data_IF_063729016824
#
_entry.id   IF_063729016824
#
_cell.length_a   1.000
_cell.length_b   1.000
_cell.length_c   1.000
_cell.angle_alpha   90.00
_cell.angle_beta   90.00
_cell.angle_gamma   90.00
#
_symmetry.space_group_name_H-M   'P 1'
#
loop_
_entity.id
_entity.type
_entity.pdbx_description
1 polymer ?
#
# COMPACT_ATOMS: atom_id res chain seq x y z
N UNK A 1 -16.09 -1.42 22.19
CA UNK A 1 -16.48 -2.78 20.94
C UNK A 1 -15.52 -3.61 21.73
N UNK A 2 -16.31 -5.17 22.25
CA UNK A 2 -15.40 -6.09 22.12
C UNK A 2 -15.41 -7.17 21.52
N UNK A 3 -14.29 -7.42 20.40
CA UNK A 3 -14.26 -8.25 19.25
C UNK A 3 -13.58 -9.60 19.88
N UNK A 4 -14.65 -10.97 20.36
CA UNK A 4 -14.36 -12.32 20.37
C UNK A 4 -13.36 -12.86 19.24
N UNK A 5 -12.57 -13.35 19.74
CA UNK A 5 -11.55 -14.22 18.69
C UNK A 5 -10.63 -14.19 17.06
N UNK A 6 -9.84 -13.50 17.28
CA UNK A 6 -8.66 -13.56 16.07
C UNK A 6 -8.04 -12.49 15.55
N UNK A 7 -9.07 -11.09 15.47
CA UNK A 7 -8.52 -9.89 14.62
C UNK A 7 -7.29 -9.54 14.81
N UNK A 8 -5.90 -9.59 15.51
CA UNK A 8 -5.26 -9.10 15.61
C UNK A 8 -3.88 -9.56 15.16
N UNK A 9 -3.98 -10.68 14.46
CA UNK A 9 -2.42 -11.34 14.06
C UNK A 9 -2.44 -10.28 12.65
N UNK A 10 -3.03 -10.03 11.99
CA UNK A 10 -1.95 -9.46 10.67
C UNK A 10 -1.11 -8.41 11.23
N UNK A 11 -1.75 -7.55 12.34
CA UNK A 11 -1.02 -5.96 12.49
C UNK A 11 -0.03 -5.90 13.04
N UNK A 12 0.61 -7.30 13.44
CA UNK A 12 2.00 -7.42 13.91
C UNK A 12 3.16 -7.80 12.68
N UNK A 13 2.30 -7.83 11.83
CA UNK A 13 3.73 -7.73 10.20
C UNK A 13 3.03 -6.10 9.60
N UNK A 14 2.51 -5.60 9.86
CA UNK A 14 2.14 -3.96 9.26
C UNK A 14 2.71 -2.54 9.62
N UNK A 15 3.89 -2.61 9.33
CA UNK A 15 4.56 -1.07 9.41
C UNK A 15 3.64 0.11 9.44
N UNK A 16 2.73 0.02 8.54
CA UNK A 16 2.03 1.13 8.42
C UNK A 16 0.83 0.61 7.07
N UNK A 17 -0.31 1.43 7.66
CA UNK A 17 -1.53 1.53 6.93
C UNK A 17 -2.20 2.74 6.12
N UNK A 18 -1.71 2.57 4.51
CA UNK A 18 -2.25 3.81 3.93
C UNK A 18 -3.84 3.74 3.17
N UNK A 19 -4.49 4.48 3.61
CA UNK A 19 -5.92 4.71 3.06
C UNK A 19 -6.41 6.11 1.96
N UNK A 20 -6.79 5.28 0.94
CA UNK A 20 -6.94 6.32 -0.24
C UNK A 20 -7.51 7.55 0.23
N UNK A 21 -8.65 7.44 1.19
CA UNK A 21 -9.70 8.70 2.09
C UNK A 21 -8.59 9.34 2.90
N UNK A 22 -7.59 9.02 3.23
CA UNK A 22 -6.44 9.81 4.02
C UNK A 22 -6.10 10.56 3.32
N UNK A 23 -5.38 10.18 2.07
CA UNK A 23 -4.75 10.58 1.43
C UNK A 23 -5.09 11.30 -0.03
N UNK A 24 -5.91 11.32 -0.05
CA UNK A 24 -6.88 12.19 -1.10
C UNK A 24 -6.82 11.09 -2.73
N UNK A 25 -5.78 10.25 -2.77
CA UNK A 25 -5.82 9.92 -3.65
C UNK A 25 -5.83 8.27 -3.70
N UNK A 26 -6.68 7.55 -4.61
CA UNK A 26 -6.65 6.12 -4.97
C UNK A 26 -6.02 5.69 -5.69
N UNK A 27 -5.67 4.42 -5.89
CA UNK A 27 -4.51 3.81 -6.93
C UNK A 27 -5.56 4.03 -8.43
N UNK A 28 -5.31 3.90 -9.62
CA UNK A 28 -3.55 4.06 -9.97
C UNK A 28 -2.75 5.12 -9.67
N UNK A 29 -3.35 6.02 -9.13
CA UNK A 29 -2.72 7.61 -8.76
C UNK A 29 -1.33 7.44 -8.27
N UNK A 30 -0.32 8.26 -8.68
CA UNK A 30 0.98 7.79 -8.07
C UNK A 30 1.48 8.03 -6.56
N UNK A 31 0.51 9.03 -5.94
CA UNK A 31 0.18 9.35 -4.46
C UNK A 31 -0.33 8.54 -3.50
N UNK A 32 -0.44 7.80 -3.67
CA UNK A 32 -1.14 6.73 -2.63
C UNK A 32 0.18 5.74 -2.52
N UNK A 33 0.80 5.31 -3.45
CA UNK A 33 2.07 4.65 -3.38
C UNK A 33 3.56 5.17 -3.05
N UNK A 34 3.32 6.70 -3.76
CA UNK A 34 4.92 7.33 -2.85
C UNK A 34 4.20 7.38 -1.54
N UNK A 35 3.07 8.02 -0.87
CA UNK A 35 2.89 8.09 0.72
C UNK A 35 3.25 6.48 1.48
N UNK A 36 2.71 5.66 0.72
CA UNK A 36 3.29 4.38 1.30
C UNK A 36 4.61 4.43 1.81
N UNK A 37 5.55 4.92 0.15
CA UNK A 37 7.27 4.45 0.23
C UNK A 37 7.62 5.32 1.70
N UNK A 38 7.18 6.93 1.73
CA UNK A 38 7.70 7.76 2.52
C UNK A 38 7.00 7.44 3.51
N UNK A 39 6.50 6.47 3.97
CA UNK A 39 5.72 6.07 5.27
C UNK A 39 6.80 5.39 6.19
N UNK A 40 7.40 4.21 4.85
CA UNK A 40 8.13 3.59 5.43
C UNK A 40 9.68 3.62 5.15
N UNK A 41 9.94 4.56 4.24
CA UNK A 41 11.39 4.94 4.02
C UNK A 41 12.01 4.14 2.94
N UNK A 42 10.90 3.48 2.49
CA UNK A 42 11.85 2.52 1.31
C UNK A 42 11.71 3.32 -0.13
N UNK A 43 12.92 3.42 -0.81
CA UNK A 43 12.47 3.67 -2.22
C UNK A 43 12.29 2.71 -3.56
N UNK A 44 11.55 2.97 -4.51
CA UNK A 44 10.07 2.10 -4.94
C UNK A 44 11.35 1.19 -5.64
N UNK A 45 12.70 1.09 -6.04
CA UNK A 45 13.03 0.07 -6.66
C UNK A 45 13.52 -0.86 -5.66
N UNK A 46 13.16 -0.91 -4.04
CA UNK A 46 13.21 -1.75 -3.46
C UNK A 46 12.31 -2.23 -2.66
N UNK A 47 11.09 -1.95 -3.19
CA UNK A 47 9.77 -2.53 -2.77
C UNK A 47 8.84 -3.33 -3.88
N UNK A 48 8.13 -3.97 -3.49
CA UNK A 48 6.92 -5.09 -4.44
C UNK A 48 6.10 -4.20 -3.81
N UNK A 49 5.29 -4.48 -4.61
CA UNK A 49 3.30 -4.50 -4.69
C UNK A 49 3.07 -5.73 -4.98
N UNK A 50 1.46 -5.41 -4.27
CA UNK A 50 0.94 -7.43 -4.66
C UNK A 50 -0.50 -6.96 -4.30
N UNK A 51 -1.02 -7.15 -5.45
CA UNK A 51 -2.52 -7.06 -6.09
C UNK A 51 -2.75 -7.45 -6.78
N UNK A 52 -4.39 -7.60 -7.10
CA UNK A 52 -5.29 -8.63 -8.17
C UNK A 52 -5.73 -7.58 -9.18
N UNK A 53 -5.52 -5.99 -9.21
CA UNK A 53 -5.94 -5.38 -10.31
C UNK A 53 -5.02 -5.27 -11.15
N UNK A 54 -4.68 -5.60 -12.45
CA UNK A 54 -4.19 -4.93 -13.33
C UNK A 54 -3.35 -3.21 -13.98
N UNK A 55 -4.58 -2.74 -13.61
CA UNK A 55 -4.67 -1.30 -13.55
C UNK A 55 -4.28 -0.52 -12.63
N UNK A 56 -5.18 -0.53 -11.70
CA UNK A 56 -5.05 -0.52 -10.30
C UNK A 56 -3.38 -0.42 -9.69
N UNK A 57 -3.30 -1.92 -9.34
CA UNK A 57 -2.09 -2.08 -8.40
C UNK A 57 -0.99 -2.19 -9.73
N UNK A 58 -0.80 -3.01 -10.56
CA UNK A 58 0.21 -3.28 -11.64
C UNK A 58 0.49 -2.41 -12.28
N UNK A 59 -0.22 -1.50 -12.95
CA UNK A 59 -0.40 -0.35 -13.72
C UNK A 59 0.18 1.06 -13.13
N UNK A 60 -0.61 1.09 -11.52
CA UNK A 60 0.00 2.37 -11.17
C UNK A 60 1.31 2.21 -10.02
N UNK A 61 1.88 0.97 -9.34
CA UNK A 61 2.99 0.41 -8.81
C UNK A 61 4.24 0.58 -9.85
N UNK A 62 4.22 -0.11 -11.17
CA UNK A 62 5.14 0.26 -12.37
C UNK A 62 4.94 1.61 -12.56
N UNK A 63 4.37 2.30 -12.87
CA UNK A 63 4.19 3.59 -12.99
C UNK A 63 5.24 4.62 -12.56
N UNK A 64 5.96 4.03 -10.82
CA UNK A 64 6.73 4.96 -9.86
C UNK A 64 7.25 3.95 -9.78
N UNK A 65 8.04 3.00 -10.83
CA UNK A 65 9.23 1.89 -10.14
C UNK A 65 8.71 1.19 -9.39
N UNK A 66 7.91 0.82 -8.62
CA UNK A 66 7.49 -0.49 -7.63
C UNK A 66 7.60 -1.54 -8.91
N UNK A 67 8.04 -2.83 -8.37
CA UNK A 67 7.63 -4.05 -9.10
C UNK A 67 6.59 -4.94 -8.35
N UNK A 68 5.64 -4.93 -9.74
CA UNK A 68 4.17 -5.81 -9.46
C UNK A 68 3.54 -6.67 -10.27
#
# INVERSE_FOLDING_TARGET
MIAHNNMFSLFIWIDAIIISSKVGHEKPNAEIFKAALNQVGVEAGKAVHVGDDQEADKGGANGIGIDC
#
